data_IF_983011546862
#
_entry.id   IF_983011546862
#
_cell.length_a   1.000
_cell.length_b   1.000
_cell.length_c   1.000
_cell.angle_alpha   90.00
_cell.angle_beta   90.00
_cell.angle_gamma   90.00
#
_symmetry.space_group_name_H-M   'P 1'
#
loop_
_entity.id
_entity.type
_entity.pdbx_description
1 polymer ?
#
# COMPACT_ATOMS: atom_id res chain seq x y z
N UNK A 1 -6.86 4.12 -2.85
CA UNK A 1 -7.07 3.06 -3.91
C UNK A 1 -5.64 3.41 -4.68
N UNK A 2 -5.64 1.87 -5.93
CA UNK A 2 -4.69 2.00 -6.75
C UNK A 2 -5.34 1.27 -8.20
N UNK A 3 -4.62 2.06 -8.73
CA UNK A 3 -5.29 1.60 -10.30
C UNK A 3 -6.90 1.93 -9.96
N UNK A 4 -7.76 2.77 -9.93
CA UNK A 4 -8.95 2.98 -8.83
C UNK A 4 -9.53 1.65 -8.38
N UNK A 5 -9.19 1.24 -7.70
CA UNK A 5 -9.17 -1.08 -7.13
C UNK A 5 -8.98 -0.51 -5.72
N UNK A 6 -9.72 -0.52 -4.51
CA UNK A 6 -9.39 -0.76 -3.17
C UNK A 6 -8.25 -1.44 -2.74
N UNK A 7 -7.43 -1.06 -2.01
CA UNK A 7 -6.28 -1.61 -1.94
C UNK A 7 -6.50 -1.50 0.08
N UNK A 8 -6.92 -2.53 0.51
CA UNK A 8 -6.82 -2.73 2.22
C UNK A 8 -5.36 -2.81 2.56
N UNK A 9 -4.87 -2.37 4.03
CA UNK A 9 -3.56 -2.45 4.73
C UNK A 9 -3.95 -3.16 5.74
N UNK A 10 -3.49 -4.33 6.10
CA UNK A 10 -3.74 -4.94 7.15
C UNK A 10 -2.40 -4.71 7.98
N UNK A 11 -1.88 -4.92 7.72
CA UNK A 11 0.16 -4.41 8.43
C UNK A 11 0.69 -3.94 8.10
N UNK A 12 1.67 -2.67 8.38
CA UNK A 12 2.70 -1.90 8.11
C UNK A 12 3.51 -1.42 9.39
N UNK A 13 4.88 -1.29 9.15
CA UNK A 13 5.62 -1.06 9.71
C UNK A 13 6.13 0.31 9.53
N UNK A 14 6.49 1.18 10.54
CA UNK A 14 7.55 2.52 10.28
C UNK A 14 8.70 2.47 9.55
N UNK A 15 8.77 3.49 8.88
CA UNK A 15 10.46 3.78 7.92
C UNK A 15 10.50 4.78 8.13
N UNK A 16 12.27 5.44 8.21
CA UNK A 16 12.08 7.04 7.62
C UNK A 16 12.14 6.99 6.14
N UNK A 17 11.47 6.18 5.53
CA UNK A 17 11.35 7.27 4.30
C UNK A 17 10.72 8.66 4.40
N UNK A 18 10.76 9.40 3.32
CA UNK A 18 10.19 10.82 3.28
C UNK A 18 9.95 11.39 1.94
N UNK A 19 8.71 11.73 1.60
CA UNK A 19 8.48 12.53 0.14
C UNK A 19 7.11 13.00 0.23
N UNK A 20 6.46 12.78 -0.84
CA UNK A 20 4.98 13.33 -1.05
C UNK A 20 3.86 12.41 -0.60
N UNK A 21 3.03 12.40 0.14
CA UNK A 21 2.10 12.04 0.56
C UNK A 21 1.75 10.69 -0.46
N UNK A 22 1.43 9.41 0.11
CA UNK A 22 0.97 8.06 -1.20
C UNK A 22 2.17 7.96 -2.27
N UNK A 23 3.08 8.48 -2.18
CA UNK A 23 4.61 8.20 -3.17
C UNK A 23 4.94 6.71 -2.62
N UNK A 24 5.03 5.85 -3.57
CA UNK A 24 6.11 4.71 -3.25
C UNK A 24 7.30 4.76 -3.48
N UNK A 25 7.75 4.71 -2.24
CA UNK A 25 9.26 4.76 -2.77
C UNK A 25 9.95 3.46 -3.02
N UNK A 26 9.75 2.58 -2.61
CA UNK A 26 10.14 1.25 -2.89
C UNK A 26 9.01 0.22 -3.29
N UNK A 27 9.48 -1.42 -3.51
CA UNK A 27 8.92 -2.42 -3.83
C UNK A 27 9.66 -3.68 -3.67
N UNK A 28 9.37 -4.73 -3.18
CA UNK A 28 10.11 -5.79 -2.92
C UNK A 28 9.16 -6.92 -1.82
N UNK A 29 9.73 -8.10 -1.93
CA UNK A 29 9.73 -9.13 -1.26
C UNK A 29 9.59 -8.60 0.29
N UNK A 30 9.81 -7.41 1.08
CA UNK A 30 10.23 -7.07 1.95
C UNK A 30 8.69 -6.04 2.36
N UNK A 31 7.71 -5.96 1.12
CA UNK A 31 6.48 -5.07 0.75
C UNK A 31 6.80 -3.66 -0.17
N UNK A 32 5.83 -2.71 0.50
CA UNK A 32 5.45 -1.59 -0.07
C UNK A 32 5.73 -0.55 0.72
N UNK A 33 7.23 0.29 0.45
CA UNK A 33 7.36 1.45 0.78
C UNK A 33 6.63 2.66 0.15
N UNK A 34 5.66 3.35 1.65
CA UNK A 34 5.20 4.35 0.59
C UNK A 34 5.58 5.95 1.50
N UNK A 35 5.91 7.02 1.32
CA UNK A 35 6.25 8.07 2.13
C UNK A 35 4.62 8.42 2.77
N UNK A 36 4.89 8.96 3.72
CA UNK A 36 3.71 9.76 4.29
C UNK A 36 4.51 11.46 4.37
N UNK A 37 3.36 11.98 4.70
CA UNK A 37 2.96 13.30 4.91
C UNK A 37 4.30 13.74 5.78
N UNK A 38 4.64 12.44 7.05
CA UNK A 38 6.02 12.28 7.94
C UNK A 38 6.47 10.83 8.07
N UNK A 39 7.65 10.60 7.73
CA UNK A 39 8.08 9.49 7.74
C UNK A 39 7.74 8.93 6.79
N UNK A 40 7.67 7.54 6.42
CA UNK A 40 7.00 6.36 5.68
C UNK A 40 6.37 5.08 6.27
N UNK A 41 6.24 4.69 5.98
CA UNK A 41 5.14 3.37 6.03
C UNK A 41 5.62 2.12 4.85
N UNK A 42 5.97 1.36 5.20
CA UNK A 42 6.13 -0.07 4.68
C UNK A 42 4.94 -1.13 4.89
N UNK A 43 4.01 -1.59 3.84
CA UNK A 43 2.55 -2.42 3.56
C UNK A 43 3.54 -3.55 3.71
N UNK A 44 3.37 -3.96 4.61
CA UNK A 44 3.61 -5.82 4.64
C UNK A 44 2.93 -6.85 4.44
N UNK A 45 1.31 -6.36 4.92
CA UNK A 45 0.24 -6.91 4.83
C UNK A 45 -1.08 -6.32 4.07
N UNK A 46 -1.10 -6.58 2.67
CA UNK A 46 -2.81 -6.21 2.09
C UNK A 46 -3.21 -6.89 1.11
N UNK A 47 -4.63 -6.47 0.87
CA UNK A 47 -5.95 -7.31 0.20
C UNK A 47 -6.11 -6.19 -1.05
N UNK A 48 -6.29 -6.51 -1.96
CA UNK A 48 -6.83 -5.62 -3.27
C UNK A 48 -8.54 -6.21 -2.98
N UNK A 49 -9.17 -5.44 -3.68
CA UNK A 49 -10.50 -5.64 -3.95
C UNK A 49 -11.32 -6.85 -4.05
N UNK A 50 -12.24 -7.42 -3.11
CA UNK A 50 -12.35 -8.62 -3.42
C UNK A 50 -10.98 -9.56 -3.57
N UNK A 51 -9.86 -9.70 -3.03
CA UNK A 51 -9.15 -10.74 -2.98
C UNK A 51 -8.97 -11.21 -1.38
N UNK A 52 -7.97 -12.14 -1.49
CA UNK A 52 -7.34 -12.22 -0.04
C UNK A 52 -6.58 -12.00 0.58
N UNK A 53 -6.37 -11.59 1.68
CA UNK A 53 -5.26 -11.25 2.78
C UNK A 53 -3.82 -12.10 2.31
N UNK A 54 -2.79 -11.20 1.99
CA UNK A 54 -1.54 -11.49 1.64
C UNK A 54 0.02 -10.48 2.14
N UNK A 55 0.66 -11.14 2.58
CA UNK A 55 1.88 -10.12 2.03
C UNK A 55 2.30 -10.00 0.86
N UNK A 56 2.60 -8.09 1.27
CA UNK A 56 2.54 -7.54 0.33
C UNK A 56 3.71 -7.73 -1.18
N UNK A 57 4.99 -8.30 -0.51
CA UNK A 57 5.58 -8.94 -1.66
C UNK A 57 5.29 -9.74 -2.50
N UNK A 58 4.49 -11.03 -1.93
CA UNK A 58 3.48 -11.87 -2.97
C UNK A 58 1.90 -11.03 -3.40
N UNK A 59 1.41 -10.13 -2.82
CA UNK A 59 0.55 -9.04 -3.44
C UNK A 59 1.41 -8.66 -5.18
N UNK A 60 2.82 -8.27 -5.13
CA UNK A 60 3.29 -7.38 -5.90
C UNK A 60 3.24 -8.75 -7.33
N UNK A 61 3.42 -10.11 -7.45
CA UNK A 61 3.66 -11.04 -8.14
C UNK A 61 2.76 -10.91 -8.88
N UNK A 62 0.95 -10.62 -8.62
CA UNK A 62 -0.10 -10.44 -9.00
C UNK A 62 -0.62 -9.04 -9.89
N UNK A 63 0.28 -8.14 -9.08
CA UNK A 63 -0.19 -6.43 -9.06
C UNK A 63 1.59 -6.18 -9.04
N UNK A 64 1.95 -5.86 -10.11
CA UNK A 64 3.28 -5.18 -10.07
C UNK A 64 2.98 -3.59 -10.35
N UNK A 65 3.87 -3.20 -9.12
CA UNK A 65 4.06 -1.79 -8.76
C UNK A 65 5.11 -1.62 -8.80
N UNK A 66 5.30 -0.25 -8.87
CA UNK A 66 6.89 0.03 -9.94
C UNK A 66 7.34 1.58 -8.57
N UNK A 67 8.40 1.75 -8.15
CA UNK A 67 8.62 2.60 -7.31
C UNK A 67 8.14 4.04 -8.14
N UNK A 68 7.86 5.33 -7.23
CA UNK A 68 7.19 6.34 -8.10
C UNK A 68 6.17 6.54 -9.10
N UNK A 69 5.59 5.48 -8.92
CA UNK A 69 4.23 4.94 -8.15
C UNK A 69 2.91 6.09 -7.04
N UNK A 70 1.91 6.04 -7.07
CA UNK A 70 1.22 6.70 -6.15
C UNK A 70 -0.22 5.84 -5.78
N UNK A 71 -0.02 5.49 -4.33
CA UNK A 71 -1.30 5.15 -3.64
C UNK A 71 -1.97 6.30 -2.98
N UNK A 72 -3.53 6.23 -3.98
CA UNK A 72 -4.62 7.45 -2.61
C UNK A 72 -4.76 7.34 -2.14
N UNK A 73 -5.56 7.90 -1.38
CA UNK A 73 -5.90 7.93 0.39
C UNK A 73 -7.30 8.04 0.41
N UNK A 74 -8.21 8.15 -1.06
CA UNK A 74 -9.36 8.36 -1.38
C UNK A 74 -10.28 7.00 -0.11
N UNK A 75 -10.91 7.49 0.60
CA UNK A 75 -11.95 6.87 1.50
C UNK A 75 -12.73 5.57 0.61
N UNK A 76 -12.67 4.47 0.26
CA UNK A 76 -13.34 3.62 -0.39
C UNK A 76 -14.74 3.57 -0.12
N UNK A 77 -15.71 3.49 -0.17
CA UNK A 77 -16.93 3.69 -0.25
C UNK A 77 -17.07 1.71 0.61
N UNK A 78 -16.98 1.72 1.59
CA UNK A 78 -16.52 -0.01 2.35
C UNK A 78 -16.12 -0.02 3.41
N UNK A 79 -15.53 1.16 4.53
CA UNK A 79 -15.55 1.41 6.19
C UNK A 79 -17.39 1.10 6.65
N UNK A 80 -17.80 0.28 6.25
CA UNK A 80 -18.74 -0.07 7.33
C UNK A 80 -17.93 -1.21 8.20
N UNK A 81 -18.08 -0.67 9.60
CA UNK A 81 -16.98 -1.35 10.38
C UNK A 81 -16.88 -0.90 11.72
N UNK A 82 -18.15 -0.80 12.58
CA UNK A 82 -17.92 -0.72 13.93
C UNK A 82 -18.39 0.89 14.51
#
# INVERSE_FOLDING_TARGET
TWEGSLLKVFRAELTGGGGEPGRVLAVGAAGIEVACGEGGLRLTEVQGGGGRRLPAGEWLRGHPLLPGGRLESEPGEGFSGV
#
